data_IF_386426515782
#
_entry.id   IF_386426515782
#
_cell.length_a   1.000
_cell.length_b   1.000
_cell.length_c   1.000
_cell.angle_alpha   90.00
_cell.angle_beta   90.00
_cell.angle_gamma   90.00
#
_symmetry.space_group_name_H-M   'P 1'
#
loop_
_entity.id
_entity.type
_entity.pdbx_description
1 polymer ?
#
# COMPACT_ATOMS: atom_id res chain seq x y z
N UNK A 1 6.75 5.72 12.72
CA UNK A 1 6.31 6.80 11.80
C UNK A 1 6.74 8.60 12.78
N UNK A 2 7.41 8.62 14.18
CA UNK A 2 8.11 9.37 14.29
C UNK A 2 9.74 10.20 13.51
N UNK A 3 9.56 8.37 12.80
CA UNK A 3 10.86 9.01 11.75
C UNK A 3 10.72 9.89 10.45
N UNK A 4 10.03 9.81 9.89
CA UNK A 4 9.03 10.56 8.67
C UNK A 4 9.25 11.75 8.74
N UNK A 5 9.68 12.98 8.12
CA UNK A 5 9.12 14.61 8.31
C UNK A 5 7.71 14.52 7.87
N UNK A 6 7.38 13.98 6.83
CA UNK A 6 6.60 13.56 5.69
C UNK A 6 6.45 12.77 5.23
N UNK A 7 5.50 12.06 5.51
CA UNK A 7 5.06 10.66 5.26
C UNK A 7 3.35 10.37 4.55
N UNK A 8 3.30 9.85 3.05
CA UNK A 8 2.02 10.04 2.28
C UNK A 8 1.95 8.92 1.73
N UNK A 9 0.42 8.07 2.19
CA UNK A 9 0.15 6.81 1.26
C UNK A 9 -0.69 7.30 0.61
N UNK A 10 -0.93 6.69 -1.05
CA UNK A 10 -1.31 6.95 -2.11
C UNK A 10 -1.35 5.50 -2.90
N UNK A 11 -3.29 5.51 -3.06
CA UNK A 11 -4.03 3.99 -3.13
C UNK A 11 -4.85 4.35 -4.15
N UNK A 12 -4.19 3.46 -5.55
CA UNK A 12 -5.16 4.08 -6.76
C UNK A 12 -5.54 2.62 -7.00
N UNK A 13 -7.09 2.09 -6.81
CA UNK A 13 -7.51 0.94 -7.31
C UNK A 13 -8.03 1.11 -8.83
N UNK A 14 -7.94 1.06 -10.02
CA UNK A 14 -7.93 1.33 -11.37
C UNK A 14 -9.08 -0.09 -11.81
N UNK A 15 -9.86 -0.31 -12.09
CA UNK A 15 -10.66 -1.23 -12.54
C UNK A 15 -10.02 -1.84 -13.82
N UNK A 16 -9.65 -3.22 -13.96
CA UNK A 16 -9.36 -3.89 -15.18
C UNK A 16 -10.41 -3.60 -16.66
N UNK A 17 -10.71 -3.66 -17.91
CA UNK A 17 -10.82 -3.85 -19.11
C UNK A 17 -11.84 -5.24 -18.78
N UNK A 18 -13.14 -5.50 -18.54
CA UNK A 18 -14.27 -6.04 -18.51
C UNK A 18 -14.13 -6.15 -16.83
N UNK A 19 -13.82 -5.78 -15.76
CA UNK A 19 -14.47 -5.30 -14.67
C UNK A 19 -14.44 -6.14 -13.60
N UNK A 20 -13.86 -7.32 -14.13
CA UNK A 20 -13.99 -9.06 -12.86
C UNK A 20 -12.88 -8.94 -11.92
N UNK A 21 -11.55 -7.73 -12.21
CA UNK A 21 -10.41 -7.30 -11.70
C UNK A 21 -10.20 -6.07 -11.27
N UNK A 22 -9.74 -5.49 -10.26
CA UNK A 22 -9.10 -3.84 -10.10
C UNK A 22 -7.31 -4.14 -9.79
N UNK A 23 -6.78 -3.74 -10.57
CA UNK A 23 -5.32 -2.86 -10.82
C UNK A 23 -4.59 -2.24 -9.48
N UNK A 24 -4.30 -2.24 -7.96
CA UNK A 24 -4.15 -1.69 -7.04
C UNK A 24 -2.75 -0.89 -6.69
N UNK A 25 -2.34 0.34 -7.09
CA UNK A 25 -1.53 1.05 -7.56
C UNK A 25 -0.96 1.32 -5.68
N UNK A 26 0.00 1.23 -5.13
CA UNK A 26 0.53 1.74 -4.17
C UNK A 26 1.40 2.81 -3.92
N UNK A 27 1.31 4.23 -3.62
CA UNK A 27 2.86 4.87 -4.09
C UNK A 27 2.88 5.79 -2.61
N UNK A 28 4.29 5.28 -2.33
CA UNK A 28 5.02 5.89 -0.90
C UNK A 28 5.65 6.69 -0.96
N UNK A 29 5.06 7.81 -0.67
CA UNK A 29 5.99 9.59 -0.68
C UNK A 29 6.11 10.15 0.74
N UNK A 30 7.64 9.85 1.10
CA UNK A 30 7.78 10.07 2.34
C UNK A 30 9.66 10.73 2.17
N UNK A 31 9.63 11.59 4.03
CA UNK A 31 10.75 12.01 3.78
C UNK A 31 11.30 11.52 4.85
N UNK A 32 12.71 11.07 5.35
CA UNK A 32 13.48 10.98 6.24
C UNK A 32 13.65 11.97 7.24
N UNK A 33 14.02 11.94 8.66
CA UNK A 33 14.21 13.02 9.32
C UNK A 33 15.74 13.13 8.95
N UNK A 34 16.54 12.23 8.77
CA UNK A 34 18.16 11.94 8.92
C UNK A 34 18.03 10.77 7.50
N UNK A 35 19.67 10.44 7.23
CA UNK A 35 20.07 9.27 6.28
C UNK A 35 19.95 8.27 7.41
N UNK A 36 20.36 7.92 8.40
CA UNK A 36 20.41 6.78 8.94
C UNK A 36 19.06 6.06 9.56
N UNK A 37 17.88 6.29 8.70
CA UNK A 37 16.68 5.87 9.04
C UNK A 37 16.15 5.25 8.26
N UNK A 38 15.88 3.75 8.26
CA UNK A 38 16.08 2.77 6.97
C UNK A 38 14.54 3.48 6.10
N UNK A 39 14.74 2.80 4.64
CA UNK A 39 13.78 2.35 4.01
C UNK A 39 12.63 1.90 4.25
N UNK A 40 11.62 2.49 4.50
CA UNK A 40 10.06 1.63 4.69
C UNK A 40 9.63 0.46 3.93
N UNK A 41 10.31 -0.54 3.51
CA UNK A 41 10.50 -1.80 3.17
C UNK A 41 9.22 -2.60 3.75
N UNK A 42 9.13 -2.78 4.85
CA UNK A 42 8.31 -3.24 6.10
C UNK A 42 6.94 -2.60 5.77
N UNK A 43 6.73 -1.78 6.18
CA UNK A 43 5.58 -0.60 5.65
C UNK A 43 4.87 -1.49 4.26
N UNK A 44 6.52 -1.21 3.34
CA UNK A 44 5.31 -2.12 1.63
C UNK A 44 4.51 -3.71 1.99
N UNK A 45 5.88 -4.13 2.98
CA UNK A 45 5.37 -5.49 2.85
C UNK A 45 3.99 -5.70 3.82
N UNK A 46 3.90 -4.92 5.17
CA UNK A 46 2.17 -4.14 5.16
C UNK A 46 1.33 -4.44 4.40
N UNK A 47 1.66 -3.28 3.04
CA UNK A 47 0.54 -2.89 2.54
C UNK A 47 0.33 -4.11 1.65
N UNK A 48 1.14 -4.82 1.28
CA UNK A 48 0.79 -6.20 0.21
C UNK A 48 0.30 -7.29 0.83
N UNK A 49 0.36 -7.09 2.42
CA UNK A 49 -0.48 -8.34 3.18
C UNK A 49 -1.85 -7.59 3.60
N UNK A 50 -2.17 -6.19 3.91
CA UNK A 50 -3.14 -5.81 3.94
C UNK A 50 -4.32 -6.24 2.62
N UNK A 51 -3.23 -5.60 1.39
CA UNK A 51 -4.09 -6.00 -0.34
C UNK A 51 -4.75 -7.25 -0.02
N UNK A 52 -3.87 -8.39 0.26
CA UNK A 52 -4.76 -9.57 0.74
C UNK A 52 -5.24 -10.22 1.37
N UNK A 53 -5.84 -9.38 2.36
CA UNK A 53 -6.21 -9.49 3.53
C UNK A 53 -8.12 -8.95 3.23
N UNK A 54 -7.90 -7.90 2.52
CA UNK A 54 -8.63 -7.47 1.74
C UNK A 54 -9.57 -7.92 0.59
N UNK A 55 -8.83 -8.58 -0.24
CA UNK A 55 -8.96 -9.43 -1.29
C UNK A 55 -9.75 -10.87 -0.73
N UNK A 56 -9.31 -11.49 -0.32
CA UNK A 56 -9.73 -12.60 1.14
C UNK A 56 -10.65 -11.99 1.07
N UNK A 57 -11.16 -10.90 2.41
CA UNK A 57 -12.62 -10.49 2.79
C UNK A 57 -13.57 -10.16 1.72
N UNK A 58 -13.22 -9.43 0.01
CA UNK A 58 -14.40 -9.44 -0.60
C UNK A 58 -14.79 -10.70 -1.30
N UNK A 59 -13.63 -11.67 -1.60
CA UNK A 59 -13.77 -13.13 -1.96
C UNK A 59 -14.43 -13.76 -1.99
N UNK A 60 -14.38 -13.81 -0.17
CA UNK A 60 -15.07 -14.84 0.42
C UNK A 60 -16.69 -14.87 0.80
N UNK A 61 -17.47 -14.35 0.05
CA UNK A 61 -19.34 -14.21 0.10
C UNK A 61 -19.30 -14.96 -0.36
N UNK A 62 -20.33 -16.34 -0.01
CA UNK A 62 -21.23 -16.47 -0.51
C UNK A 62 -22.26 -15.88 0.28
#
# INVERSE_FOLDING_TARGET
>A
MKEYKNFKLVVQATPQSGGEWSLVHWTLEYEKLNEEIPEPFSLLQFVVHTSKDIDDHHTKKK
#
